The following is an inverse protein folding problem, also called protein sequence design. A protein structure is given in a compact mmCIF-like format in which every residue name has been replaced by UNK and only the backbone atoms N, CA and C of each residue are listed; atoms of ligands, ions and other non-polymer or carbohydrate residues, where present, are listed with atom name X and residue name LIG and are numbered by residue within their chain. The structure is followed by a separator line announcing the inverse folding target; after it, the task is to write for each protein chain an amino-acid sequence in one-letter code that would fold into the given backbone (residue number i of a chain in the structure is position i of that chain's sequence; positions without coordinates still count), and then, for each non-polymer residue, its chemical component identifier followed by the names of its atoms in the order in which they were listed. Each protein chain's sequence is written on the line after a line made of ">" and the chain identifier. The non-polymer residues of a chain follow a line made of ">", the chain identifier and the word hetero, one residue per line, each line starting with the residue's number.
data_IF_360690111404
#
_entry.id   IF_360690111404
#
_cell.length_a   1.000
_cell.length_b   1.000
_cell.length_c   1.000
_cell.angle_alpha   90.00
_cell.angle_beta   90.00
_cell.angle_gamma   90.00
#
_symmetry.space_group_name_H-M   'P 1'
#
loop_
_entity.id
_entity.type
_entity.pdbx_description
1 polymer ?
#
# COMPACT_ATOMS: atom_id res chain seq x y z
N UNK A 1 4.59 16.81 12.48
CA UNK A 1 5.75 16.22 12.00
C UNK A 1 6.04 16.52 10.61
N UNK A 2 5.18 16.20 9.85
CA UNK A 2 5.23 16.46 7.94
C UNK A 2 5.54 17.89 7.48
N UNK A 3 4.54 18.71 8.41
CA UNK A 3 4.48 20.11 8.06
C UNK A 3 5.72 20.88 8.04
N UNK A 4 6.07 20.89 9.58
CA UNK A 4 7.34 21.03 9.76
C UNK A 4 8.40 20.60 8.91
N UNK A 5 8.61 19.67 7.75
CA UNK A 5 9.59 19.11 7.07
C UNK A 5 9.04 20.12 6.09
N UNK A 6 8.16 20.02 5.42
CA UNK A 6 7.72 21.09 4.51
C UNK A 6 8.02 22.83 4.84
N UNK A 7 8.16 22.88 5.83
CA UNK A 7 8.22 24.48 6.71
C UNK A 7 9.91 24.53 5.80
N UNK A 8 10.64 23.66 6.84
CA UNK A 8 12.13 23.99 7.02
C UNK A 8 12.54 23.80 5.52
N UNK A 9 12.13 22.87 4.17
CA UNK A 9 12.14 22.86 2.97
C UNK A 9 12.22 24.39 2.24
N UNK A 10 10.39 24.60 2.90
CA UNK A 10 10.40 26.18 2.28
C UNK A 10 11.61 27.21 2.21
N UNK A 11 11.83 27.38 3.79
CA UNK A 11 12.47 28.33 4.31
C UNK A 11 13.76 28.03 4.17
N UNK A 12 14.68 26.89 3.38
CA UNK A 12 15.86 26.87 3.12
C UNK A 12 15.59 26.87 1.32
N UNK A 13 14.67 26.97 0.70
CA UNK A 13 14.79 27.91 -0.66
C UNK A 13 14.79 29.16 -0.61
N UNK A 14 13.90 29.68 -0.01
CA UNK A 14 13.50 31.31 0.42
C UNK A 14 14.80 31.99 0.84
N UNK A 15 15.84 31.08 1.67
CA UNK A 15 17.12 31.38 2.23
C UNK A 15 18.45 31.35 1.05
N UNK A 16 17.86 30.91 -0.26
CA UNK A 16 18.67 30.55 -1.92
C UNK A 16 18.32 31.49 -2.36
N UNK A 17 19.42 32.99 -2.70
CA UNK A 17 19.18 34.02 -3.73
C UNK A 17 18.56 33.78 -4.60
N UNK A 18 17.97 32.85 -5.01
CA UNK A 18 17.13 33.04 -6.75
C UNK A 18 16.28 34.10 -6.45
N UNK A 19 16.80 35.14 -7.26
CA UNK A 19 16.09 36.85 -7.15
C UNK A 19 15.05 36.61 -7.42
N UNK A 20 14.16 37.56 -6.46
CA UNK A 20 12.71 38.36 -5.86
C UNK A 20 12.48 38.87 -7.53
N UNK A 21 11.41 38.38 -8.32
CA UNK A 21 10.83 38.84 -9.64
C UNK A 21 9.56 37.97 -9.89
N UNK A 22 9.03 38.90 -9.99
CA UNK A 22 7.26 38.48 -9.76
C UNK A 22 6.99 37.04 -10.05
N UNK A 23 7.57 36.36 -11.64
CA UNK A 23 7.83 35.41 -12.27
C UNK A 23 8.07 34.26 -11.45
N UNK A 24 9.55 34.38 -10.81
CA UNK A 24 9.62 33.36 -10.31
C UNK A 24 8.53 33.32 -8.74
N UNK A 25 8.67 34.13 -8.12
CA UNK A 25 7.29 33.60 -7.53
C UNK A 25 5.73 33.13 -7.44
N UNK A 26 5.35 33.65 -8.80
CA UNK A 26 4.28 33.23 -9.66
C UNK A 26 4.56 31.84 -9.67
N UNK A 27 5.60 31.41 -10.63
CA UNK A 27 6.07 29.85 -10.60
C UNK A 27 5.96 29.17 -9.57
N UNK A 28 6.47 29.29 -8.05
CA UNK A 28 6.59 28.78 -6.79
C UNK A 28 5.26 28.70 -6.85
N UNK A 29 4.84 29.71 -6.40
CA UNK A 29 2.89 29.82 -5.72
C UNK A 29 1.92 29.02 -6.51
N UNK A 30 2.46 29.07 -7.91
CA UNK A 30 1.57 28.16 -8.69
C UNK A 30 1.98 26.46 -8.64
N UNK A 31 3.23 26.13 -8.59
CA UNK A 31 3.82 24.75 -7.90
C UNK A 31 2.77 24.52 -6.52
N UNK A 32 3.36 25.24 -5.66
CA UNK A 32 2.78 25.00 -4.28
C UNK A 32 1.10 24.75 -4.46
N UNK A 33 0.74 25.28 -5.27
CA UNK A 33 -1.26 25.18 -4.81
C UNK A 33 -1.32 23.86 -6.22
N UNK A 34 -0.54 23.58 -6.80
CA UNK A 34 -0.76 22.01 -7.22
C UNK A 34 -0.76 21.16 -6.64
N UNK A 35 0.53 21.33 -5.81
CA UNK A 35 1.55 20.35 -4.96
C UNK A 35 0.14 19.88 -4.11
N UNK A 36 -0.10 21.35 -3.11
CA UNK A 36 -1.19 21.05 -2.66
C UNK A 36 -2.57 20.25 -2.61
N UNK A 37 -3.20 20.76 -4.19
CA UNK A 37 -4.32 20.48 -4.15
C UNK A 37 -4.15 18.75 -4.29
N UNK A 38 -2.88 18.44 -5.70
CA UNK A 38 -2.68 16.96 -5.54
C UNK A 38 -2.48 15.92 -4.41
N UNK A 39 -2.11 16.63 -3.14
CA UNK A 39 -2.14 15.97 -1.63
C UNK A 39 -3.60 15.83 -0.85
N UNK A 40 -4.46 16.69 -1.43
CA UNK A 40 -5.81 16.64 -0.48
C UNK A 40 -6.51 15.51 -1.85
N UNK A 41 -6.31 15.63 -2.55
CA UNK A 41 -6.72 14.92 -3.51
C UNK A 41 -6.20 13.16 -3.30
N UNK A 42 -5.46 13.23 -2.98
CA UNK A 42 -4.42 11.94 -2.71
C UNK A 42 -4.56 11.45 -1.09
N UNK A 43 -4.61 12.45 -0.25
CA UNK A 43 -4.38 11.96 1.07
C UNK A 43 -6.48 11.68 1.28
N UNK A 44 -7.50 11.97 0.40
CA UNK A 44 -8.83 11.06 0.58
C UNK A 44 -8.51 9.85 -0.07
N UNK A 45 -8.27 9.80 -1.42
CA UNK A 45 -8.09 8.43 -1.88
C UNK A 45 -7.93 7.43 -0.96
N UNK A 46 -5.86 8.02 0.02
CA UNK A 46 -5.37 7.03 0.55
C UNK A 46 -6.17 6.37 2.02
N UNK A 47 -7.21 7.55 2.04
CA UNK A 47 -8.13 6.92 3.22
C UNK A 47 -9.43 6.24 3.01
N UNK A 48 -9.97 6.23 2.11
CA UNK A 48 -11.03 5.88 1.56
C UNK A 48 -10.30 4.41 1.14
N UNK A 49 -9.35 4.21 0.48
CA UNK A 49 -8.49 2.61 0.32
C UNK A 49 -8.18 1.91 1.38
N UNK A 50 -7.91 3.10 3.09
CA UNK A 50 -7.55 2.18 4.03
C UNK A 50 -9.00 1.84 4.60
N UNK A 51 -10.05 2.78 4.88
CA UNK A 51 -11.09 2.27 5.16
C UNK A 51 -11.85 1.01 4.43
N UNK A 52 -11.87 0.73 3.18
CA UNK A 52 -12.06 -0.53 2.71
C UNK A 52 -11.44 -1.61 3.16
N UNK A 53 -9.77 -1.42 3.54
CA UNK A 53 -8.82 -2.46 3.34
C UNK A 53 -8.73 -3.10 5.10
N UNK A 54 -9.24 -1.78 6.20
CA UNK A 54 -9.66 -2.44 7.30
C UNK A 54 -10.84 -3.05 7.52
N UNK A 55 -11.70 -2.81 6.55
CA UNK A 55 -13.15 -3.83 6.52
C UNK A 55 -13.19 -4.83 6.15
N UNK A 56 -11.58 -5.41 5.09
CA UNK A 56 -11.49 -6.69 5.02
C UNK A 56 -10.63 -7.50 5.61
N UNK A 57 -9.90 -6.57 6.50
CA UNK A 57 -8.79 -7.34 7.33
C UNK A 57 -9.85 -8.62 8.60
N UNK A 58 -10.66 -8.34 9.00
CA UNK A 58 -11.49 -9.67 9.71
C UNK A 58 -11.38 -10.65 8.89
N UNK A 59 -12.60 -10.77 7.36
CA UNK A 59 -12.49 -11.62 6.80
C UNK A 59 -11.47 -12.05 5.95
N UNK A 60 -10.32 -11.74 5.93
CA UNK A 60 -9.02 -11.94 5.58
C UNK A 60 -8.42 -12.82 6.36
N UNK A 61 -8.29 -12.13 7.80
CA UNK A 61 -7.80 -13.23 8.67
C UNK A 61 -8.14 -14.29 9.21
N UNK A 62 -9.86 -14.16 9.07
CA UNK A 62 -10.58 -16.09 9.27
C UNK A 62 -10.21 -16.40 8.18
N UNK A 63 -9.93 -16.02 6.95
CA UNK A 63 -9.43 -16.84 5.25
C UNK A 63 -8.54 -17.60 5.55
N UNK A 64 -7.28 -17.13 7.00
CA UNK A 64 -5.83 -17.57 7.22
C UNK A 64 -4.71 -16.43 6.28
N UNK A 65 -5.61 -15.61 5.70
CA UNK A 65 -4.06 -14.51 5.25
C UNK A 65 -3.98 -13.62 6.46
N UNK A 66 -3.28 -13.62 7.09
CA UNK A 66 -2.68 -12.64 8.15
C UNK A 66 -1.94 -11.41 7.88
N UNK A 67 -2.55 -10.30 7.60
CA UNK A 67 -1.56 -9.17 8.06
C UNK A 67 -0.42 -8.71 8.61
N UNK A 68 0.91 -8.89 8.42
CA UNK A 68 1.96 -8.35 9.50
C UNK A 68 2.49 -7.45 9.46
N UNK A 69 2.46 -6.43 8.18
CA UNK A 69 2.92 -5.11 8.06
C UNK A 69 2.30 -4.09 6.78
N UNK A 70 1.88 -3.21 7.00
CA UNK A 70 1.34 -2.20 5.95
C UNK A 70 2.54 -0.79 5.62
N UNK A 71 2.62 -0.55 4.50
CA UNK A 71 3.45 0.19 4.05
C UNK A 71 2.47 1.68 3.70
N UNK A 72 3.08 2.63 4.00
CA UNK A 72 2.02 3.47 3.16
C UNK A 72 2.63 4.88 2.26
N UNK A 73 2.65 4.66 0.72
CA UNK A 73 3.46 5.77 -0.06
C UNK A 73 2.46 7.07 0.05
N UNK A 74 3.11 7.60 0.44
CA UNK A 74 2.14 9.74 0.92
C UNK A 74 2.74 10.23 -1.24
N UNK A 75 3.65 9.71 -1.60
CA UNK A 75 4.14 10.40 -2.66
C UNK A 75 2.84 10.56 -3.83
N UNK A 76 2.93 10.82 -5.08
CA UNK A 76 1.78 11.09 -5.94
C UNK A 76 2.14 10.42 -6.89
N UNK A 77 1.80 8.87 -7.50
CA UNK A 77 0.23 8.85 -6.77
C UNK A 77 0.43 7.91 -5.58
N UNK A 78 -0.30 8.18 -4.66
CA UNK A 78 -0.48 7.28 -3.24
C UNK A 78 -0.70 5.86 -3.41
N UNK A 79 -0.07 4.98 -2.55
CA UNK A 79 0.45 3.71 -2.59
C UNK A 79 0.28 3.15 -1.40
N UNK A 80 -0.51 2.09 -0.90
CA UNK A 80 -0.48 1.00 0.16
C UNK A 80 -0.30 -0.22 -0.40
N UNK A 81 1.02 -0.64 0.30
CA UNK A 81 1.85 -1.90 0.41
C UNK A 81 1.42 -2.74 1.46
N UNK A 82 0.52 -3.63 1.33
CA UNK A 82 0.24 -5.01 2.01
C UNK A 82 1.43 -5.88 2.64
N UNK A 83 1.64 -6.72 3.63
CA UNK A 83 2.51 -7.95 3.87
C UNK A 83 1.39 -8.84 4.48
N UNK A 84 1.09 -10.18 3.65
CA UNK A 84 0.29 -10.56 4.08
C UNK A 84 1.05 -12.22 4.49
N UNK A 85 0.57 -13.15 5.64
CA UNK A 85 1.16 -14.35 5.69
C UNK A 85 0.41 -14.98 5.48
N UNK A 86 -0.13 -16.20 5.50
CA UNK A 86 -0.44 -17.59 5.31
C UNK A 86 -0.21 -18.49 6.57
N UNK A 87 -1.66 -18.39 7.36
CA UNK A 87 -1.62 -19.22 8.73
C UNK A 87 -1.39 -20.90 8.37
N UNK A 88 -0.11 -21.19 8.85
CA UNK A 88 0.18 -22.42 8.66
C UNK A 88 -0.97 -23.64 8.95
N UNK A 89 -2.10 -23.33 9.66
CA UNK A 89 -3.29 -24.49 10.28
C UNK A 89 -4.57 -24.16 9.07
N UNK A 90 -4.81 -23.23 8.33
CA UNK A 90 -6.18 -22.68 8.01
C UNK A 90 -6.69 -23.38 6.93
N UNK A 91 -7.72 -24.66 7.94
CA UNK A 91 -8.57 -25.53 6.50
C UNK A 91 -9.57 -24.64 6.21
N UNK A 92 -8.84 -23.34 4.82
CA UNK A 92 -9.65 -23.12 4.35
C UNK A 92 -10.85 -23.31 3.42
N UNK A 93 -12.14 -22.70 4.18
CA UNK A 93 -13.17 -22.95 2.59
C UNK A 93 -13.46 -21.99 2.13
N UNK A 94 -12.78 -21.99 0.87
CA UNK A 94 -12.59 -20.79 -0.29
C UNK A 94 -13.61 -20.02 -0.84
N UNK A 95 -14.80 -21.21 -1.02
CA UNK A 95 -16.24 -20.52 -1.32
C UNK A 95 -17.29 -20.00 -0.06
N UNK A 96 -16.97 -20.38 1.21
CA UNK A 96 -17.38 -19.55 2.21
C UNK A 96 -16.76 -18.47 1.90
N UNK A 97 -15.30 -18.29 2.56
CA UNK A 97 -14.39 -17.20 2.77
C UNK A 97 -14.79 -15.90 1.73
N UNK A 98 -15.07 -16.52 0.18
CA UNK A 98 -15.13 -15.46 -0.36
C UNK A 98 -16.81 -14.94 -0.38
N UNK A 99 -17.79 -15.46 0.04
CA UNK A 99 -19.07 -15.54 0.25
C UNK A 99 -19.27 -14.29 1.40
N UNK A 100 -18.55 -14.35 1.88
CA UNK A 100 -18.80 -13.51 3.27
C UNK A 100 -18.19 -12.28 3.13
N UNK A 101 -17.88 -12.15 1.96
CA UNK A 101 -17.18 -10.38 1.44
C UNK A 101 -17.83 -10.44 -0.21
N UNK A 102 -18.89 -11.18 -0.26
CA UNK A 102 -19.74 -10.84 -1.65
C UNK A 102 -20.52 -9.14 -1.56
N UNK A 103 -20.26 -8.61 -0.65
CA UNK A 103 -21.23 -6.94 -0.72
C UNK A 103 -19.38 -6.22 -0.05
N UNK A 104 -18.86 -6.68 0.27
CA UNK A 104 -17.45 -5.66 -0.13
C UNK A 104 -16.09 -6.41 -0.51
N UNK A 105 -16.68 -5.51 -2.33
CA UNK A 105 -15.95 -5.86 -3.45
C UNK A 105 -14.12 -5.99 -3.23
N UNK A 106 -13.73 -4.50 -2.40
CA UNK A 106 -12.28 -4.58 -2.50
C UNK A 106 -11.48 -5.90 -1.70
N UNK A 107 -12.49 -6.33 -0.94
CA UNK A 107 -12.12 -7.46 -0.15
C UNK A 107 -12.16 -8.57 -0.57
N UNK A 108 -13.43 -9.04 -1.66
CA UNK A 108 -13.35 -9.96 -2.44
C UNK A 108 -12.27 -9.89 -3.54
N UNK A 109 -12.12 -9.36 -3.81
CA UNK A 109 -10.60 -9.19 -4.93
C UNK A 109 -9.49 -9.35 -4.28
N UNK A 110 -9.25 -8.73 -3.39
CA UNK A 110 -8.02 -8.70 -2.34
C UNK A 110 -7.90 -10.33 -1.84
N UNK A 111 -9.09 -11.01 -1.31
CA UNK A 111 -8.69 -12.25 -1.03
C UNK A 111 -8.78 -13.33 -1.95
N UNK A 112 -9.10 -13.02 -3.45
CA UNK A 112 -9.06 -13.77 -4.76
C UNK A 112 -7.18 -13.61 -5.14
N UNK A 113 -7.19 -12.44 -4.74
CA UNK A 113 -5.47 -12.38 -5.22
C UNK A 113 -4.32 -12.90 -4.15
N UNK A 114 -4.99 -12.76 -3.18
CA UNK A 114 -3.89 -13.84 -2.03
C UNK A 114 -4.53 -15.49 -2.03
N UNK A 115 -5.26 -15.89 -2.54
CA UNK A 115 -5.56 -17.40 -2.98
C UNK A 115 -4.77 -17.52 -3.84
N UNK A 116 -5.27 -16.78 -5.05
CA UNK A 116 -4.25 -17.51 -6.00
C UNK A 116 -2.71 -17.58 -6.12
N UNK A 117 -2.04 -16.45 -4.99
CA UNK A 117 -1.08 -16.20 -4.60
C UNK A 117 -0.35 -17.62 -3.50
N UNK A 118 -1.21 -18.06 -2.97
CA UNK A 118 -1.02 -19.08 -2.16
C UNK A 118 -0.95 -20.40 -3.22
N UNK A 119 -1.70 -20.49 -4.30
CA UNK A 119 -1.54 -21.55 -4.95
C UNK A 119 -0.05 -21.96 -5.69
N UNK A 120 0.07 -20.47 -6.00
CA UNK A 120 1.64 -20.04 -6.28
C UNK A 120 2.68 -20.42 -5.68
N UNK A 121 2.77 -20.14 -4.14
CA UNK A 121 3.73 -20.34 -3.43
C UNK A 121 3.88 -22.02 -3.28
N UNK A 122 2.97 -22.63 -3.33
CA UNK A 122 3.33 -24.30 -3.21
C UNK A 122 3.88 -24.52 -4.52
N UNK A 123 3.83 -24.16 -5.54
CA UNK A 123 4.54 -24.31 -6.84
C UNK A 123 5.75 -23.79 -6.83
N UNK A 124 6.23 -22.82 -6.52
CA UNK A 124 7.57 -22.40 -6.50
C UNK A 124 8.84 -22.61 -5.29
N UNK A 125 9.79 -23.50 -5.44
CA UNK A 125 10.47 -23.60 -4.64
C UNK A 125 11.88 -23.53 -4.99
N UNK A 126 12.51 -23.18 -4.09
CA UNK A 126 13.80 -22.53 -3.97
C UNK A 126 14.98 -22.97 -2.69
N UNK A 127 16.13 -23.46 -3.14
CA UNK A 127 17.03 -24.25 -2.10
C UNK A 127 17.64 -22.97 -1.03
N UNK A 128 17.41 -23.34 -0.13
CA UNK A 128 18.11 -22.51 1.24
C UNK A 128 17.03 -21.48 1.01
N UNK A 129 15.59 -21.07 0.69
CA UNK A 129 14.75 -20.49 0.72
C UNK A 129 13.67 -20.65 1.64
N UNK A 130 12.93 -19.88 2.12
CA UNK A 130 11.35 -19.96 2.93
C UNK A 130 10.63 -18.77 2.09
N UNK A 131 9.80 -19.39 1.95
CA UNK A 131 8.61 -18.34 2.10
C UNK A 131 8.09 -17.81 2.91
N UNK A 132 8.36 -16.30 3.09
CA UNK A 132 7.91 -15.43 4.42
C UNK A 132 6.17 -14.47 4.37
N UNK A 133 5.84 -14.08 2.91
CA UNK A 133 4.76 -13.25 2.98
C UNK A 133 4.37 -13.12 1.48
N UNK A 134 3.00 -12.65 1.20
CA UNK A 134 2.83 -11.83 -0.03
C UNK A 134 2.61 -10.31 -0.30
N UNK A 135 3.51 -9.91 -1.02
CA UNK A 135 3.44 -8.45 -0.76
C UNK A 135 2.43 -7.81 -2.24
N UNK A 136 1.31 -7.14 -1.56
CA UNK A 136 0.29 -6.87 -2.77
C UNK A 136 0.75 -4.83 -2.65
N UNK A 137 0.97 -4.47 -4.03
CA UNK A 137 1.19 -3.13 -3.80
C UNK A 137 -0.45 -2.63 -4.10
N UNK A 138 -1.04 -1.73 -3.43
CA UNK A 138 -2.44 -1.51 -3.98
C UNK A 138 -2.11 -0.33 -4.29
N UNK A 139 -2.46 0.04 -6.28
CA UNK A 139 -2.39 1.12 -6.68
C UNK A 139 -3.14 1.15 -7.91
N UNK A 140 -3.05 1.57 -8.79
CA UNK A 140 -4.16 1.58 -10.19
C UNK A 140 -3.85 0.32 -10.81
N UNK A 141 -2.48 0.14 -11.25
CA UNK A 141 -2.37 -1.56 -11.14
C UNK A 141 -1.42 -2.28 -10.15
N UNK A 142 -2.57 -3.07 -9.44
CA UNK A 142 -1.63 -4.09 -8.38
C UNK A 142 -0.68 -4.63 -9.01
N UNK A 143 0.29 -5.00 -8.02
CA UNK A 143 1.32 -5.94 -7.94
C UNK A 143 1.52 -6.66 -6.98
N UNK A 144 1.82 -8.15 -7.28
CA UNK A 144 1.76 -8.96 -6.30
C UNK A 144 3.24 -9.95 -6.42
N UNK A 145 3.62 -9.76 -5.00
CA UNK A 145 4.80 -10.32 -5.33
C UNK A 145 5.02 -11.72 -3.79
N UNK A 146 5.53 -12.50 -4.11
CA UNK A 146 6.13 -13.62 -3.32
C UNK A 146 7.25 -13.53 -2.69
N UNK A 147 7.47 -13.23 -1.96
CA UNK A 147 8.42 -12.91 -0.54
C UNK A 147 9.37 -14.32 -0.01
N UNK A 148 10.13 -14.21 -0.62
CA UNK A 148 11.02 -15.39 0.01
C UNK A 148 12.50 -14.80 1.14
N UNK A 149 12.81 -15.59 2.09
CA UNK A 149 13.52 -15.22 2.93
C UNK A 149 14.96 -16.27 2.79
N UNK A 150 16.11 -16.13 3.37
CA UNK A 150 17.24 -17.02 3.47
C UNK A 150 17.30 -17.76 4.79
N UNK A 151 16.96 -18.92 5.48
CA UNK A 151 17.04 -19.78 6.41
C UNK A 151 17.93 -19.75 6.96
N UNK A 152 18.88 -18.88 6.42
CA UNK A 152 19.92 -18.82 7.35
C UNK A 152 20.62 -17.54 7.74
N UNK A 153 19.56 -16.52 7.40
CA UNK A 153 19.69 -15.16 7.88
C UNK A 153 19.95 -14.64 9.25
#
# INVERSE_FOLDING_TARGET
>A
MLKNFLDDAKNKILDSNIGENNISKEITDGLTKTFNLGQEVASDKILSLMEEFNAALPFLSEAGCTLHALEVELGLPPKLISHFAYAADSKLDRDTALKNLENNRFGYNLLKVLLSAGDYKDKLQFNNMQFSHVEIELSFVPTIRLAYKSVNS
#
